data_IF_408805985164
#
_entry.id   IF_408805985164
#
_cell.length_a   1.000
_cell.length_b   1.000
_cell.length_c   1.000
_cell.angle_alpha   90.00
_cell.angle_beta   90.00
_cell.angle_gamma   90.00
#
_symmetry.space_group_name_H-M   'P 1'
#
loop_
_entity.id
_entity.type
_entity.pdbx_description
1 polymer ?
#
# COMPACT_ATOMS: atom_id res chain seq x y z
N UNK A 1 -13.19 -14.82 47.01
CA UNK A 1 -12.49 -13.41 47.33
C UNK A 1 -10.82 -13.45 46.10
N UNK A 2 -10.24 -14.29 46.40
CA UNK A 2 -8.73 -14.83 45.84
C UNK A 2 -9.01 -15.44 44.37
N UNK A 3 -10.06 -16.20 43.99
CA UNK A 3 -10.76 -16.45 42.55
C UNK A 3 -10.79 -15.39 41.27
N UNK A 4 -11.52 -14.33 42.39
CA UNK A 4 -11.78 -13.14 41.76
C UNK A 4 -11.13 -12.02 41.09
N UNK A 5 -9.78 -12.32 41.69
CA UNK A 5 -8.38 -11.58 41.60
C UNK A 5 -7.80 -12.01 40.48
N UNK A 6 -7.60 -13.31 40.43
CA UNK A 6 -7.10 -13.55 39.09
C UNK A 6 -7.58 -13.27 38.14
N UNK A 7 -9.47 -13.51 37.47
CA UNK A 7 -9.83 -13.17 36.85
C UNK A 7 -10.01 -11.47 36.25
N UNK A 8 -9.87 -10.92 37.50
CA UNK A 8 -9.40 -9.79 37.13
C UNK A 8 -7.99 -8.51 36.61
N UNK A 9 -7.09 -9.74 36.90
CA UNK A 9 -5.89 -9.75 36.84
C UNK A 9 -5.59 -10.21 34.66
N UNK A 10 -6.35 -11.34 34.67
CA UNK A 10 -6.44 -11.60 33.60
C UNK A 10 -7.46 -10.85 32.33
N UNK A 11 -8.34 -10.01 32.97
CA UNK A 11 -8.58 -9.27 32.18
C UNK A 11 -8.41 -7.73 31.86
N UNK A 12 -7.63 -7.22 32.68
CA UNK A 12 -6.47 -6.09 32.92
C UNK A 12 -5.71 -6.38 31.53
N UNK A 13 -4.77 -7.74 31.18
CA UNK A 13 -3.77 -7.80 30.51
C UNK A 13 -4.72 -7.99 29.37
N UNK A 14 -5.58 -8.69 29.09
CA UNK A 14 -6.50 -9.02 27.98
C UNK A 14 -6.53 -7.73 26.48
N UNK A 15 -6.42 -6.61 27.18
CA UNK A 15 -6.27 -5.19 26.37
C UNK A 15 -4.95 -4.96 25.52
N UNK A 16 -4.07 -5.36 26.49
CA UNK A 16 -2.56 -5.31 25.83
C UNK A 16 -1.93 -6.48 25.41
N UNK A 17 -2.49 -7.77 25.71
CA UNK A 17 -2.69 -8.81 24.57
C UNK A 17 -3.56 -8.77 23.61
N UNK A 18 -4.29 -8.17 23.45
CA UNK A 18 -5.16 -7.89 22.14
C UNK A 18 -4.33 -7.37 21.23
N UNK A 19 -3.73 -5.98 21.54
CA UNK A 19 -3.21 -5.30 20.71
C UNK A 19 -1.63 -5.82 20.65
N UNK A 20 -0.96 -6.57 21.43
CA UNK A 20 0.27 -7.16 20.70
C UNK A 20 0.44 -7.76 19.80
N UNK A 21 -0.35 -9.12 20.14
CA UNK A 21 -0.43 -10.28 19.33
C UNK A 21 -0.54 -10.54 18.03
N UNK A 22 -1.00 -9.62 17.17
CA UNK A 22 -0.88 -9.32 15.51
C UNK A 22 0.22 -9.05 15.60
N UNK A 23 1.11 -7.92 15.53
CA UNK A 23 2.55 -7.63 15.75
C UNK A 23 3.49 -8.70 15.64
N UNK A 24 3.15 -9.52 16.77
CA UNK A 24 3.85 -10.71 17.34
C UNK A 24 3.89 -11.92 16.65
N UNK A 25 2.41 -12.18 15.84
CA UNK A 25 2.17 -13.23 14.80
C UNK A 25 3.26 -12.96 14.12
N UNK A 26 2.79 -12.12 12.79
CA UNK A 26 3.39 -11.40 11.71
C UNK A 26 4.69 -11.33 12.03
N UNK A 27 5.35 -10.95 12.57
CA UNK A 27 6.90 -11.15 13.34
C UNK A 27 7.14 -12.88 13.09
N UNK A 28 6.81 -13.62 13.71
CA UNK A 28 7.06 -15.16 14.43
C UNK A 28 7.05 -15.54 12.73
N UNK A 29 6.12 -15.83 11.93
CA UNK A 29 5.54 -15.81 10.43
C UNK A 29 6.43 -15.49 9.65
N UNK A 30 6.84 -14.33 9.74
CA UNK A 30 7.64 -13.35 8.84
C UNK A 30 9.04 -14.53 8.96
N UNK A 31 9.80 -14.82 10.33
CA UNK A 31 10.69 -15.60 10.64
C UNK A 31 11.05 -17.23 10.75
N UNK A 32 9.96 -17.66 10.15
CA UNK A 32 9.38 -19.05 10.16
C UNK A 32 9.89 -19.61 9.28
N UNK A 33 9.69 -18.50 7.55
CA UNK A 33 9.97 -18.65 6.82
C UNK A 33 8.82 -19.50 5.65
N UNK A 34 7.98 -20.10 6.48
CA UNK A 34 7.08 -21.23 6.23
C UNK A 34 6.02 -20.44 5.65
N UNK A 35 5.26 -21.30 4.96
CA UNK A 35 3.94 -20.68 3.78
C UNK A 35 2.62 -20.69 4.73
N UNK A 36 2.79 -22.14 6.13
CA UNK A 36 1.50 -22.39 6.99
C UNK A 36 2.39 -21.97 8.06
N UNK A 37 1.55 -21.21 9.56
CA UNK A 37 1.93 -21.84 10.20
C UNK A 37 1.81 -22.80 11.26
N UNK A 38 2.95 -23.84 11.78
CA UNK A 38 2.97 -24.86 11.92
C UNK A 38 2.17 -24.91 13.74
N UNK A 39 1.74 -26.00 14.19
CA UNK A 39 1.06 -26.11 15.17
C UNK A 39 1.73 -24.83 16.34
N UNK A 40 3.50 -25.72 16.52
CA UNK A 40 4.33 -24.96 16.63
C UNK A 40 4.62 -23.66 17.42
N UNK A 41 4.66 -22.96 15.82
CA UNK A 41 4.46 -21.39 15.37
C UNK A 41 3.40 -21.06 16.35
N UNK A 42 2.46 -21.53 16.14
CA UNK A 42 1.41 -20.65 16.63
C UNK A 42 1.49 -20.97 18.28
N UNK A 43 1.70 -21.82 18.65
CA UNK A 43 2.06 -21.69 20.49
C UNK A 43 3.47 -20.86 20.80
N UNK A 44 4.11 -20.68 20.33
CA UNK A 44 5.48 -20.03 19.98
C UNK A 44 4.76 -18.26 20.51
N UNK A 45 3.71 -18.25 18.90
CA UNK A 45 3.13 -16.64 18.85
C UNK A 45 2.15 -16.04 20.51
N UNK A 46 2.37 -17.26 20.48
CA UNK A 46 0.97 -17.45 21.87
C UNK A 46 1.97 -17.06 22.91
N UNK A 47 2.67 -17.47 23.46
CA UNK A 47 3.40 -17.31 24.40
C UNK A 47 4.32 -16.03 24.32
N UNK A 48 5.16 -15.97 22.83
CA UNK A 48 5.90 -14.56 23.17
C UNK A 48 4.86 -13.56 23.23
N UNK A 49 3.28 -13.45 22.74
CA UNK A 49 2.43 -12.34 23.13
C UNK A 49 1.90 -12.13 24.09
N UNK A 50 1.79 -13.01 25.19
CA UNK A 50 2.02 -13.23 26.95
C UNK A 50 2.70 -12.77 27.32
N UNK A 51 4.00 -13.02 27.08
CA UNK A 51 5.07 -12.84 27.98
C UNK A 51 5.53 -11.06 27.44
N UNK A 52 5.55 -10.26 25.86
CA UNK A 52 5.26 -8.88 25.82
C UNK A 52 4.06 -8.07 26.35
N UNK A 53 2.99 -8.74 26.59
CA UNK A 53 1.73 -7.98 27.24
C UNK A 53 2.07 -8.34 28.77
N UNK A 54 2.58 -8.80 29.17
CA UNK A 54 2.64 -8.47 30.65
C UNK A 54 4.11 -7.36 30.87
N UNK A 55 4.93 -7.45 30.00
CA UNK A 55 5.63 -6.41 29.75
C UNK A 55 5.50 -5.18 30.12
N UNK A 56 4.51 -5.14 28.76
CA UNK A 56 3.93 -3.57 28.13
C UNK A 56 3.26 -3.15 29.53
N UNK A 57 2.35 -4.26 30.32
CA UNK A 57 1.39 -3.95 31.05
C UNK A 57 2.13 -3.71 32.27
N UNK A 58 3.00 -3.93 32.94
CA UNK A 58 3.70 -3.66 34.03
C UNK A 58 4.47 -2.20 34.26
N UNK A 59 5.10 -2.57 32.53
CA UNK A 59 6.80 -1.31 32.17
C UNK A 59 5.75 0.18 31.27
N UNK A 60 4.51 0.05 30.90
CA UNK A 60 4.18 1.08 30.39
C UNK A 60 2.53 1.41 30.55
N UNK A 61 2.09 0.71 30.14
CA UNK A 61 0.28 0.58 30.90
C UNK A 61 -0.01 1.22 32.03
N UNK A 62 0.43 0.37 33.63
CA UNK A 62 0.56 0.93 34.59
C UNK A 62 1.14 2.14 34.72
N UNK A 63 1.99 2.46 34.24
CA UNK A 63 3.37 3.90 34.55
C UNK A 63 1.97 4.79 33.99
N UNK A 64 1.40 4.79 32.42
CA UNK A 64 0.39 5.65 31.98
C UNK A 64 -0.78 6.15 32.47
N UNK A 65 -1.36 4.63 33.41
CA UNK A 65 -2.93 5.23 33.93
C UNK A 65 -2.45 6.07 35.36
N UNK A 66 -1.38 5.81 36.15
CA UNK A 66 -0.67 6.92 37.07
C UNK A 66 -0.30 8.01 37.10
N UNK A 67 -0.49 8.26 35.84
CA UNK A 67 0.45 9.87 35.55
C UNK A 67 -0.58 10.74 34.97
N UNK A 68 -0.07 11.99 35.44
CA UNK A 68 -1.11 12.95 35.18
C UNK A 68 -1.63 13.16 33.34
N UNK A 69 -2.58 13.99 32.94
CA UNK A 69 -3.21 13.84 31.80
C UNK A 69 -2.81 14.34 31.00
N UNK A 70 -1.63 15.96 31.31
CA UNK A 70 -0.48 16.77 30.51
C UNK A 70 0.65 15.13 30.17
N UNK A 71 0.85 14.40 30.74
CA UNK A 71 2.19 13.69 30.41
C UNK A 71 1.30 12.49 29.63
N UNK A 72 0.13 11.75 29.68
CA UNK A 72 -0.27 11.19 28.86
C UNK A 72 -0.36 11.90 27.43
N UNK A 73 -1.03 13.27 27.51
CA UNK A 73 -1.42 13.49 26.45
C UNK A 73 -0.23 14.08 24.93
N UNK A 74 0.88 14.16 25.97
CA UNK A 74 2.52 14.62 25.37
C UNK A 74 3.41 13.62 24.69
N UNK A 75 3.21 12.60 25.55
CA UNK A 75 3.48 11.10 25.03
C UNK A 75 2.89 10.36 24.17
N UNK A 76 1.35 10.70 24.36
CA UNK A 76 0.53 10.27 22.80
C UNK A 76 0.68 11.06 21.45
N UNK A 77 1.06 12.61 21.89
CA UNK A 77 0.79 13.37 20.60
C UNK A 77 2.49 13.20 19.52
N UNK A 78 3.80 12.95 20.58
CA UNK A 78 4.92 12.69 20.22
C UNK A 78 4.74 11.39 19.06
N UNK A 79 4.08 10.17 19.88
CA UNK A 79 4.15 9.18 19.14
C UNK A 79 3.39 9.37 18.40
N UNK A 80 1.85 10.08 17.72
CA UNK A 80 1.40 10.03 16.59
C UNK A 80 2.24 10.80 15.70
N UNK A 81 2.53 12.26 16.23
CA UNK A 81 3.93 13.17 15.48
C UNK A 81 4.76 12.08 14.74
N UNK A 82 5.53 11.16 15.46
CA UNK A 82 6.38 10.42 14.76
C UNK A 82 6.30 9.00 13.99
N UNK A 83 4.60 8.57 14.28
CA UNK A 83 3.81 7.71 12.75
C UNK A 83 3.87 8.80 11.81
N UNK A 84 3.06 10.08 11.42
CA UNK A 84 2.85 10.98 11.03
C UNK A 84 4.64 11.27 9.66
N UNK A 85 5.36 11.29 10.63
CA UNK A 85 7.04 11.94 10.38
C UNK A 85 7.38 10.56 9.42
N UNK A 86 7.00 9.12 9.95
CA UNK A 86 7.43 7.98 9.36
C UNK A 86 6.73 7.33 7.80
N UNK A 87 5.59 8.30 8.55
CA UNK A 87 4.88 8.03 6.61
C UNK A 87 4.77 8.76 5.80
N UNK A 88 5.36 9.82 6.12
CA UNK A 88 5.54 11.11 5.13
C UNK A 88 6.97 10.61 4.51
N UNK A 89 7.77 10.16 5.45
CA UNK A 89 9.36 9.54 4.82
C UNK A 89 9.14 8.20 4.07
N UNK A 90 7.76 7.54 4.05
CA UNK A 90 8.12 6.30 3.27
C UNK A 90 8.39 5.27 3.74
N UNK A 91 8.64 5.35 5.41
CA UNK A 91 9.49 4.20 5.88
C UNK A 91 9.11 3.19 6.29
N UNK A 92 7.92 2.69 6.27
CA UNK A 92 6.79 1.66 6.18
C UNK A 92 6.77 1.30 4.99
N UNK A 93 6.96 1.73 4.07
CA UNK A 93 6.86 1.19 2.75
C UNK A 93 8.11 0.44 2.64
N UNK A 94 9.16 1.53 2.98
CA UNK A 94 10.89 1.25 2.22
C UNK A 94 11.20 -0.32 2.86
N UNK A 95 10.51 -0.56 4.50
CA UNK A 95 11.15 -1.15 4.87
C UNK A 95 10.26 -2.64 4.47
N UNK A 96 9.11 -2.59 4.19
CA UNK A 96 8.28 -3.39 3.34
C UNK A 96 8.70 -4.22 2.20
N UNK A 97 9.33 -2.93 1.74
CA UNK A 97 9.91 -3.85 0.20
C UNK A 97 10.63 -4.53 0.15
N UNK A 98 11.86 -4.32 0.90
CA UNK A 98 13.23 -4.75 1.15
C UNK A 98 12.92 -6.27 2.16
N UNK A 99 11.60 -6.03 3.06
CA UNK A 99 11.52 -7.50 3.55
C UNK A 99 10.65 -8.52 2.46
N UNK A 100 9.96 -7.68 1.50
CA UNK A 100 9.45 -8.65 0.60
C UNK A 100 10.74 -9.61 -0.67
N UNK A 101 11.63 -8.09 -0.62
CA UNK A 101 12.20 -8.84 -1.74
C UNK A 101 13.59 -9.95 -0.79
N UNK A 102 14.07 -9.45 0.58
CA UNK A 102 14.27 -10.54 1.52
C UNK A 102 13.53 -12.12 1.20
N UNK A 103 12.76 -11.89 1.36
CA UNK A 103 11.57 -13.28 1.29
C UNK A 103 11.55 -13.94 0.03
N UNK A 104 11.32 -13.03 -1.28
CA UNK A 104 11.26 -13.49 -2.18
C UNK A 104 12.74 -14.22 -2.79
N UNK A 105 13.82 -13.65 -2.29
CA UNK A 105 15.35 -14.16 -2.92
C UNK A 105 15.08 -15.71 -2.45
N UNK A 106 14.55 -16.40 -1.77
CA UNK A 106 14.53 -17.75 -0.68
C UNK A 106 12.75 -18.68 -1.49
N UNK A 107 12.43 -18.28 -2.21
CA UNK A 107 10.74 -19.13 -2.53
C UNK A 107 10.44 -18.56 -3.46
N UNK A 108 10.99 -19.01 -4.89
CA UNK A 108 10.55 -19.47 -6.26
C UNK A 108 9.15 -19.37 -6.46
N UNK A 109 8.34 -19.97 -5.75
CA UNK A 109 6.89 -20.07 -5.83
C UNK A 109 6.11 -18.36 -5.25
N UNK A 110 6.71 -18.14 -4.34
CA UNK A 110 5.79 -16.78 -3.78
C UNK A 110 6.25 -16.28 -4.77
N UNK A 111 7.49 -15.43 -5.35
CA UNK A 111 7.62 -14.39 -6.79
C UNK A 111 6.41 -15.15 -8.04
N UNK A 112 6.44 -16.09 -8.35
CA UNK A 112 5.72 -16.41 -9.73
C UNK A 112 3.97 -16.18 -8.66
N UNK A 113 3.41 -16.54 -7.80
CA UNK A 113 1.96 -16.55 -7.02
C UNK A 113 1.77 -14.62 -7.19
N UNK A 114 3.04 -13.81 -6.70
CA UNK A 114 3.17 -12.44 -6.72
C UNK A 114 3.01 -11.49 -8.48
N UNK A 115 3.96 -12.33 -9.02
CA UNK A 115 3.65 -12.45 -10.80
C UNK A 115 1.98 -12.40 -11.23
N UNK A 116 1.59 -13.55 -10.45
CA UNK A 116 0.42 -14.15 -11.07
C UNK A 116 -0.69 -13.46 -10.28
N UNK A 117 -0.31 -12.69 -8.81
CA UNK A 117 -1.92 -11.58 -8.80
C UNK A 117 -1.49 -10.34 -9.23
N UNK A 118 -0.19 -9.89 -9.81
CA UNK A 118 -0.02 -9.06 -10.47
C UNK A 118 -0.38 -8.85 -11.56
N UNK A 119 -0.14 -9.85 -12.58
CA UNK A 119 -1.13 -10.49 -14.45
C UNK A 119 -2.13 -10.48 -13.92
N UNK A 120 -3.16 -10.92 -12.81
CA UNK A 120 -4.21 -10.89 -12.63
C UNK A 120 -4.78 -10.07 -12.91
N UNK A 121 -4.16 -8.87 -11.63
CA UNK A 121 -4.72 -7.95 -11.27
C UNK A 121 -4.89 -6.64 -12.44
N UNK A 122 -3.80 -6.94 -13.07
CA UNK A 122 -3.53 -6.10 -14.23
C UNK A 122 -4.67 -6.97 -15.34
N UNK A 123 -5.10 -8.23 -15.59
CA UNK A 123 -5.87 -8.99 -16.37
C UNK A 123 -7.51 -8.52 -16.04
N UNK A 124 -7.83 -7.82 -15.03
CA UNK A 124 -9.04 -7.64 -14.08
C UNK A 124 -9.69 -5.65 -14.54
N UNK A 125 -9.02 -5.18 -14.38
CA UNK A 125 -8.94 -3.83 -13.60
C UNK A 125 -8.37 -2.56 -14.51
N UNK A 126 -7.12 -3.29 -15.21
CA UNK A 126 -6.19 -2.38 -16.20
C UNK A 126 -6.02 -2.60 -17.92
N UNK A 127 -7.46 -3.55 -17.64
CA UNK A 127 -7.38 -3.63 -19.61
C UNK A 127 -7.69 -2.45 -20.12
N UNK A 128 -6.43 -1.88 -20.55
CA UNK A 128 -6.74 -0.81 -21.83
C UNK A 128 -7.86 -1.44 -22.92
N UNK A 129 -8.61 -0.89 -23.48
CA UNK A 129 -9.34 -1.45 -25.02
C UNK A 129 -8.39 -2.04 -25.74
N UNK A 130 -8.75 -3.40 -26.77
CA UNK A 130 -7.92 -3.29 -27.58
C UNK A 130 -7.51 -2.64 -28.28
N UNK A 131 -8.23 -1.58 -28.82
CA UNK A 131 -8.44 -0.46 -29.80
C UNK A 131 -6.97 0.52 -29.45
N UNK A 132 -6.44 0.45 -27.87
CA UNK A 132 -5.91 1.40 -27.22
C UNK A 132 -4.41 1.09 -27.91
N UNK A 133 -3.37 1.81 -28.90
CA UNK A 133 -2.42 1.12 -28.88
C UNK A 133 -1.19 2.01 -28.11
N UNK A 134 0.03 1.34 -27.95
CA UNK A 134 0.59 2.06 -27.17
C UNK A 134 1.69 3.35 -27.61
N UNK A 135 1.56 4.49 -27.08
CA UNK A 135 1.77 5.72 -27.74
C UNK A 135 3.24 5.82 -27.75
N UNK A 136 4.03 5.63 -29.33
CA UNK A 136 5.25 5.55 -29.25
C UNK A 136 5.95 6.92 -29.22
N UNK A 137 4.80 7.65 -29.88
CA UNK A 137 4.97 9.72 -29.89
C UNK A 137 5.42 10.03 -28.71
N UNK A 138 5.56 9.42 -27.26
CA UNK A 138 5.82 10.05 -26.36
C UNK A 138 7.41 9.81 -25.97
N UNK A 139 8.03 9.14 -26.66
CA UNK A 139 9.09 8.71 -26.68
C UNK A 139 9.91 9.65 -27.30
N UNK A 140 9.50 10.81 -27.53
CA UNK A 140 10.53 11.88 -28.54
C UNK A 140 9.65 13.14 -27.32
N UNK A 141 9.33 13.36 -26.88
CA UNK A 141 8.95 14.48 -25.90
C UNK A 141 9.86 14.84 -24.87
N UNK A 142 10.23 15.98 -24.55
CA UNK A 142 10.96 16.48 -23.67
C UNK A 142 10.98 16.28 -22.34
N UNK A 143 11.87 15.51 -21.52
CA UNK A 143 11.77 14.80 -20.17
C UNK A 143 11.38 13.58 -20.16
N UNK A 144 10.47 12.86 -21.21
CA UNK A 144 10.13 11.64 -20.79
C UNK A 144 11.19 10.66 -21.92
N UNK A 145 12.06 10.01 -20.78
CA UNK A 145 13.02 8.85 -21.25
C UNK A 145 12.30 7.66 -20.89
N UNK A 146 11.12 7.34 -21.01
CA UNK A 146 10.25 5.97 -20.78
C UNK A 146 8.76 6.39 -20.37
N UNK A 147 7.55 6.56 -22.00
CA UNK A 147 6.37 6.50 -21.39
C UNK A 147 5.85 5.78 -20.10
N UNK A 148 5.21 6.11 -19.45
CA UNK A 148 4.39 5.51 -18.06
C UNK A 148 3.20 4.16 -18.71
N UNK A 149 3.91 3.02 -17.83
CA UNK A 149 2.97 1.93 -18.26
C UNK A 149 1.36 1.94 -18.08
N UNK A 150 1.52 1.81 -19.28
CA UNK A 150 -0.54 1.91 -19.35
C UNK A 150 -0.79 3.16 -20.34
N UNK A 151 0.45 3.65 -20.63
CA UNK A 151 -0.13 4.93 -21.37
C UNK A 151 -0.50 4.49 -23.49
N UNK A 152 -1.36 4.80 -23.67
CA UNK A 152 -1.99 4.46 -24.93
C UNK A 152 -2.63 5.63 -25.59
N UNK A 153 -2.89 5.40 -27.43
CA UNK A 153 -3.32 6.40 -28.24
C UNK A 153 -4.45 5.82 -28.63
N UNK A 154 -5.67 5.84 -28.99
CA UNK A 154 -6.73 5.48 -29.75
C UNK A 154 -7.26 6.62 -31.10
N UNK A 155 -7.71 5.73 -32.26
CA UNK A 155 -7.96 6.37 -33.01
C UNK A 155 -9.41 6.57 -33.80
N UNK A 156 -10.49 7.35 -34.24
CA UNK A 156 -11.80 7.07 -34.01
C UNK A 156 -12.38 8.25 -35.15
N UNK A 157 -13.68 7.65 -35.62
CA UNK A 157 -14.55 8.44 -37.04
C UNK A 157 -14.64 9.75 -36.41
N UNK A 158 -14.70 10.68 -35.24
CA UNK A 158 -15.19 11.68 -34.19
C UNK A 158 -14.86 12.52 -34.60
N UNK A 159 -14.97 14.03 -34.35
CA UNK A 159 -13.86 15.55 -34.16
C UNK A 159 -13.19 15.97 -33.63
N UNK A 160 -13.78 15.05 -32.06
CA UNK A 160 -12.88 15.72 -30.26
C UNK A 160 -11.95 15.11 -30.19
N UNK A 161 -10.63 15.55 -30.21
CA UNK A 161 -9.21 14.83 -29.41
C UNK A 161 -9.56 15.09 -27.93
N UNK A 162 -9.21 14.02 -27.37
CA UNK A 162 -9.69 13.85 -26.08
C UNK A 162 -8.41 13.21 -25.42
N UNK A 163 -7.67 13.86 -24.19
CA UNK A 163 -6.50 13.74 -23.44
C UNK A 163 -6.99 13.40 -21.82
N UNK A 164 -7.04 12.23 -21.62
CA UNK A 164 -7.11 11.38 -20.61
C UNK A 164 -6.07 11.37 -19.34
N UNK A 165 -5.69 12.35 -18.37
CA UNK A 165 -4.61 12.01 -17.47
C UNK A 165 -4.51 11.55 -16.04
N UNK A 166 -4.11 11.07 -15.17
CA UNK A 166 -3.94 10.94 -14.27
C UNK A 166 -3.62 9.43 -13.28
N UNK A 167 -3.82 9.14 -12.50
CA UNK A 167 -2.75 7.79 -12.04
C UNK A 167 -3.98 6.60 -11.93
N UNK A 168 -3.62 5.18 -11.03
CA UNK A 168 -4.12 3.93 -11.29
C UNK A 168 -5.80 4.45 -11.10
N UNK A 169 -6.12 5.42 -10.56
CA UNK A 169 -7.98 5.24 -10.51
C UNK A 169 -8.15 5.94 -11.93
N UNK A 170 -7.34 6.29 -12.95
CA UNK A 170 -7.74 7.16 -13.74
C UNK A 170 -7.47 5.78 -15.41
N UNK A 171 -6.36 4.70 -14.74
CA UNK A 171 -6.04 3.39 -15.41
C UNK A 171 -7.07 2.79 -15.52
N UNK A 172 -7.69 2.42 -14.33
CA UNK A 172 -8.58 1.60 -13.87
C UNK A 172 -10.11 1.95 -14.77
N UNK A 173 -10.63 3.12 -14.55
CA UNK A 173 -11.61 3.77 -15.14
C UNK A 173 -11.32 3.85 -16.79
N UNK A 174 -10.36 3.81 -17.52
CA UNK A 174 -10.09 4.66 -18.86
C UNK A 174 -11.48 3.69 -19.66
N UNK A 175 -11.33 2.67 -19.52
CA UNK A 175 -12.11 1.83 -19.90
C UNK A 175 -13.35 2.56 -20.14
N UNK A 176 -14.18 2.78 -19.44
CA UNK A 176 -15.83 2.72 -18.68
C UNK A 176 -15.78 4.25 -19.29
N UNK A 177 -14.73 4.86 -19.58
CA UNK A 177 -14.74 6.44 -20.33
C UNK A 177 -14.40 6.01 -22.09
N UNK A 178 -13.67 5.36 -22.29
CA UNK A 178 -13.75 4.87 -23.53
C UNK A 178 -14.65 4.18 -24.24
N UNK A 179 -15.31 3.68 -23.69
CA UNK A 179 -17.00 3.24 -24.01
C UNK A 179 -17.95 3.88 -24.14
N UNK A 180 -18.38 5.24 -23.24
CA UNK A 180 -18.97 6.01 -22.63
C UNK A 180 -18.75 7.19 -24.20
N UNK A 181 -17.81 7.73 -24.80
CA UNK A 181 -17.71 8.23 -25.76
C UNK A 181 -17.77 7.05 -27.40
N UNK A 182 -18.27 6.43 -27.51
CA UNK A 182 -18.59 5.39 -28.30
C UNK A 182 -17.91 5.46 -29.29
N UNK A 183 -16.71 5.64 -29.44
CA UNK A 183 -16.09 6.14 -31.33
C UNK A 183 -16.22 7.49 -31.58
N UNK A 184 -17.02 8.76 -31.03
CA UNK A 184 -17.26 9.92 -30.98
C UNK A 184 -15.92 10.58 -31.10
N UNK A 185 -15.22 10.50 -31.02
CA UNK A 185 -13.66 11.13 -30.99
C UNK A 185 -12.65 11.12 -31.95
N UNK A 186 -12.14 11.95 -32.75
CA UNK A 186 -10.82 11.66 -33.74
C UNK A 186 -9.57 11.28 -33.06
N UNK A 187 -8.97 11.24 -31.70
CA UNK A 187 -7.95 11.06 -31.12
C UNK A 187 -8.36 10.75 -29.72
N UNK A 188 -7.73 10.27 -28.76
CA UNK A 188 -8.11 9.88 -26.99
C UNK A 188 -6.83 9.11 -27.02
N UNK A 189 -6.01 9.68 -26.15
CA UNK A 189 -5.07 9.45 -25.37
C UNK A 189 -4.93 9.34 -24.00
N UNK A 190 -4.42 8.40 -23.58
CA UNK A 190 -4.15 8.23 -21.99
C UNK A 190 -2.90 7.89 -21.68
N UNK A 191 -2.92 9.09 -20.55
CA UNK A 191 -1.65 9.56 -19.98
C UNK A 191 -1.64 9.38 -17.99
N UNK A 192 -1.51 8.02 -17.64
CA UNK A 192 -1.75 7.63 -16.32
C UNK A 192 -0.64 7.12 -15.73
N UNK A 193 -0.01 7.78 -14.79
CA UNK A 193 1.11 6.99 -13.83
C UNK A 193 0.64 6.88 -12.14
N UNK A 194 1.15 5.44 -12.02
CA UNK A 194 0.88 4.98 -10.77
C UNK A 194 1.56 5.85 -9.56
N UNK A 195 0.47 6.20 -8.43
CA UNK A 195 0.83 7.11 -7.33
C UNK A 195 1.47 8.31 -7.73
N UNK A 196 0.78 8.88 -8.53
CA UNK A 196 1.06 10.77 -9.11
C UNK A 196 -0.16 11.22 -8.97
N UNK A 197 -0.11 12.33 -8.35
CA UNK A 197 -0.79 13.33 -7.76
C UNK A 197 -0.72 14.08 -8.62
N UNK A 198 -1.14 14.61 -9.93
CA UNK A 198 -0.79 15.93 -10.99
C UNK A 198 -1.64 16.99 -10.42
N UNK A 199 -2.47 17.07 -9.84
CA UNK A 199 -3.12 18.62 -9.25
C UNK A 199 -2.61 18.81 -8.33
N UNK A 200 -1.43 18.28 -7.40
CA UNK A 200 -0.89 18.19 -6.34
C UNK A 200 0.53 18.77 -6.78
N UNK A 201 1.19 18.43 -8.06
CA UNK A 201 2.61 18.48 -8.27
C UNK A 201 3.22 17.43 -8.18
N UNK A 202 3.15 16.18 -7.61
CA UNK A 202 4.02 15.28 -7.00
C UNK A 202 4.52 14.58 -7.93
N UNK A 203 4.76 15.34 -8.88
CA UNK A 203 5.26 14.32 -10.19
C UNK A 203 5.45 15.77 -11.33
N UNK A 204 6.69 15.59 -10.76
CA UNK A 204 7.58 17.09 -11.03
C UNK A 204 8.07 17.07 -12.86
N UNK A 205 8.11 15.21 -13.59
CA UNK A 205 8.31 15.03 -14.63
C UNK A 205 6.83 15.23 -15.72
N UNK A 206 6.28 14.91 -14.86
CA UNK A 206 4.89 14.78 -15.67
C UNK A 206 3.96 16.06 -15.94
N UNK A 207 3.92 17.04 -15.46
CA UNK A 207 3.31 18.15 -15.86
C UNK A 207 3.64 19.04 -16.96
N UNK A 208 4.90 19.24 -17.18
CA UNK A 208 5.60 19.87 -18.70
C UNK A 208 5.12 19.06 -19.75
N UNK A 209 5.40 17.79 -20.12
CA UNK A 209 5.00 16.76 -20.86
C UNK A 209 3.25 16.81 -21.18
N UNK A 210 2.59 16.83 -20.10
CA UNK A 210 0.82 17.23 -20.42
C UNK A 210 0.34 18.55 -20.76
N UNK A 211 1.21 19.30 -20.63
CA UNK A 211 0.95 20.37 -21.58
C UNK A 211 1.43 21.34 -22.83
N UNK A 212 2.42 20.19 -23.37
CA UNK A 212 2.59 19.77 -24.92
C UNK A 212 1.55 19.11 -25.29
N UNK A 213 0.64 18.60 -24.61
CA UNK A 213 -0.27 16.81 -25.56
C UNK A 213 -1.47 17.94 -25.52
N UNK A 214 -2.02 19.54 -25.39
CA UNK A 214 -3.07 20.04 -25.46
C UNK A 214 -2.73 21.50 -26.87
#
# INVERSE_FOLDING_TARGET
>A
ITMLRWLVYVGNISYVLYLVHWPVIVLVHACSLTVTLSTTDQLVSLMISLVVAICVHHSYENQLLTRSFRVNFSVASALYILTLISLAGRLPQRLSNEFIHYRQRGNATLYRLMEWNHRESESCCNTVPVECVKDNAIKGWDGIRRAPEGSCISHSNGTLSVLVVGNSVTKSSFNTVFRAFNGRFSTMRLFAREGCYILLGMCDDLWPSVIELV
#
